data_IF_237428736943
#
_entry.id   IF_237428736943
#
_cell.length_a   1.000
_cell.length_b   1.000
_cell.length_c   1.000
_cell.angle_alpha   90.00
_cell.angle_beta   90.00
_cell.angle_gamma   90.00
#
_symmetry.space_group_name_H-M   'P 1'
#
loop_
_entity.id
_entity.type
_entity.pdbx_description
1 polymer ?
#
# COMPACT_ATOMS: atom_id res chain seq x y z
N UNK A 1 16.75 1.81 4.14
CA UNK A 1 15.72 1.16 3.91
C UNK A 1 15.97 -0.30 3.92
N UNK A 2 17.28 -0.66 3.99
CA UNK A 2 17.85 -1.96 3.92
C UNK A 2 17.98 -2.65 5.51
N UNK A 3 18.09 -1.96 6.56
CA UNK A 3 17.46 -2.39 7.92
C UNK A 3 16.15 -3.01 8.04
N UNK A 4 16.76 -4.54 8.20
CA UNK A 4 15.59 -5.41 8.83
C UNK A 4 14.72 -4.85 10.04
N UNK A 5 13.28 -4.94 9.74
CA UNK A 5 12.56 -4.49 11.17
C UNK A 5 12.73 -4.63 12.43
N UNK A 6 13.61 -5.83 12.65
CA UNK A 6 13.43 -6.20 13.85
C UNK A 6 15.06 -5.48 14.74
N UNK A 7 15.51 -5.27 13.72
CA UNK A 7 17.06 -4.09 13.92
C UNK A 7 16.97 -2.33 14.12
N UNK A 8 15.40 -2.20 13.26
CA UNK A 8 15.02 -1.10 13.16
C UNK A 8 14.14 -0.83 15.05
N UNK A 9 13.53 -1.92 15.71
CA UNK A 9 12.97 -1.15 16.91
C UNK A 9 13.87 -0.86 17.87
N UNK A 10 15.11 -1.83 17.50
CA UNK A 10 16.12 -1.53 18.56
C UNK A 10 17.21 -0.29 18.49
N UNK A 11 16.89 0.43 17.60
CA UNK A 11 18.16 1.10 17.23
C UNK A 11 17.53 2.48 16.89
N UNK A 12 15.99 2.49 17.04
CA UNK A 12 15.01 3.46 16.65
C UNK A 12 13.76 3.56 18.04
N UNK A 13 14.18 3.53 19.36
CA UNK A 13 12.88 3.17 20.45
C UNK A 13 12.12 4.46 20.57
N UNK A 14 13.10 5.53 20.00
CA UNK A 14 12.32 7.31 19.83
C UNK A 14 11.57 6.91 19.18
N UNK A 15 11.06 6.45 18.18
CA UNK A 15 10.46 6.87 17.15
C UNK A 15 9.40 5.79 16.81
N UNK A 16 8.03 6.62 16.22
CA UNK A 16 7.10 6.27 15.92
C UNK A 16 7.12 6.08 14.14
N UNK A 17 6.62 5.14 14.00
CA UNK A 17 6.10 4.02 12.17
C UNK A 17 4.77 4.81 12.04
N UNK A 18 4.42 5.52 10.94
CA UNK A 18 3.09 5.84 10.41
C UNK A 18 3.24 5.57 9.42
N UNK A 19 2.35 4.16 8.97
CA UNK A 19 1.90 3.62 7.36
C UNK A 19 0.65 4.31 7.09
N UNK A 20 0.68 4.03 5.61
CA UNK A 20 -0.53 3.60 5.05
C UNK A 20 -1.40 2.06 4.74
N UNK A 21 -2.92 2.44 5.44
CA UNK A 21 -3.39 1.00 5.36
C UNK A 21 -3.82 0.09 3.81
N UNK A 22 -3.57 -0.70 4.08
CA UNK A 22 -3.93 -0.99 2.67
C UNK A 22 -3.46 -0.47 1.61
N UNK A 23 -2.48 0.35 1.39
CA UNK A 23 -1.78 1.00 0.37
C UNK A 23 -2.01 1.01 -1.18
N UNK A 24 -2.17 -0.02 -1.56
CA UNK A 24 -1.98 0.08 -3.08
C UNK A 24 -3.31 -0.39 -3.16
N UNK A 25 -4.23 -1.60 -2.55
CA UNK A 25 -5.48 -1.35 -3.10
C UNK A 25 -6.28 -0.33 -3.02
N UNK A 26 -6.09 0.92 -1.60
CA UNK A 26 -7.04 2.00 -2.06
C UNK A 26 -6.41 2.77 -2.83
N UNK A 27 -5.12 3.01 -2.92
CA UNK A 27 -4.64 3.82 -4.27
C UNK A 27 -5.43 3.46 -5.88
N UNK A 28 -5.41 2.45 -5.98
CA UNK A 28 -5.90 1.44 -7.23
C UNK A 28 -7.48 1.61 -6.81
N UNK A 29 -8.23 1.67 -6.47
CA UNK A 29 -9.51 2.40 -6.03
C UNK A 29 -9.69 3.26 -6.01
N UNK A 30 -8.62 4.52 -5.36
CA UNK A 30 -8.79 6.02 -6.17
C UNK A 30 -8.33 6.22 -7.62
N UNK A 31 -7.86 5.67 -8.41
CA UNK A 31 -7.18 5.85 -9.58
C UNK A 31 -8.89 4.91 -10.43
N UNK A 32 -9.24 4.20 -10.46
CA UNK A 32 -10.77 4.26 -10.65
C UNK A 32 -11.39 5.06 -10.92
N UNK A 33 -11.80 5.19 -9.42
CA UNK A 33 -12.66 6.45 -9.40
C UNK A 33 -12.51 8.01 -10.36
N UNK A 34 -11.06 8.32 -10.45
CA UNK A 34 -10.98 9.14 -11.34
C UNK A 34 -11.22 9.15 -12.50
N UNK A 35 -10.90 7.81 -13.23
CA UNK A 35 -11.49 7.49 -14.39
C UNK A 35 -12.95 6.70 -14.75
N UNK A 36 -13.85 6.54 -13.59
CA UNK A 36 -15.08 6.25 -13.82
C UNK A 36 -15.00 4.94 -13.88
N UNK A 37 -14.11 4.14 -13.48
CA UNK A 37 -14.00 2.57 -13.94
C UNK A 37 -14.42 2.06 -12.40
N UNK A 38 -15.47 0.87 -12.45
CA UNK A 38 -16.22 0.30 -11.11
C UNK A 38 -14.81 -0.92 -11.44
N UNK A 39 -14.70 -1.38 -10.00
CA UNK A 39 -13.87 -2.00 -9.76
C UNK A 39 -14.68 -2.84 -8.01
N UNK A 40 -15.70 -3.43 -8.51
CA UNK A 40 -16.81 -4.08 -7.31
C UNK A 40 -15.90 -5.02 -6.07
N UNK A 41 -15.04 -5.91 -7.00
CA UNK A 41 -14.59 -6.78 -5.73
C UNK A 41 -13.19 -6.12 -5.19
N UNK A 42 -12.42 -5.11 -5.76
CA UNK A 42 -11.51 -4.44 -5.09
C UNK A 42 -12.06 -3.61 -4.05
N UNK A 43 -13.17 -3.14 -4.16
CA UNK A 43 -13.84 -2.53 -3.03
C UNK A 43 -14.44 -3.16 -2.11
N UNK A 44 -14.81 -4.54 -2.21
CA UNK A 44 -15.30 -5.61 -1.52
C UNK A 44 -14.17 -6.33 -0.81
N UNK A 45 -13.06 -6.13 -1.37
CA UNK A 45 -11.48 -6.64 -0.60
C UNK A 45 -11.26 -5.74 0.44
N UNK A 46 -11.29 -4.13 0.10
CA UNK A 46 -10.74 -3.21 0.97
C UNK A 46 -11.94 -2.97 2.12
N UNK A 47 -13.09 -3.18 2.20
CA UNK A 47 -14.34 -3.03 3.02
C UNK A 47 -13.94 -4.26 3.58
N UNK A 48 -13.29 -5.45 3.68
CA UNK A 48 -13.71 -6.90 4.54
C UNK A 48 -12.64 -7.65 4.45
N UNK A 49 -11.31 -6.72 4.11
CA UNK A 49 -10.23 -7.22 4.26
C UNK A 49 -9.80 -8.10 5.71
N UNK A 50 -9.64 -7.97 6.79
CA UNK A 50 -9.33 -8.42 7.80
C UNK A 50 -10.63 -10.00 7.75
N UNK A 51 -11.66 -10.11 7.40
CA UNK A 51 -12.77 -11.23 7.33
C UNK A 51 -11.92 -11.87 6.24
N UNK A 52 -11.68 -11.36 5.11
CA UNK A 52 -11.57 -12.45 3.66
C UNK A 52 -9.95 -12.38 4.26
N UNK A 53 -8.81 -12.11 4.90
CA UNK A 53 -7.44 -12.76 5.28
C UNK A 53 -7.54 -14.20 6.08
N UNK A 54 -9.16 -13.73 6.95
CA UNK A 54 -9.22 -14.90 8.28
C UNK A 54 -9.50 -16.25 7.90
N UNK A 55 -10.18 -15.67 6.51
CA UNK A 55 -10.64 -17.83 5.54
C UNK A 55 -8.86 -18.17 5.12
N UNK A 56 -8.32 -17.77 4.78
CA UNK A 56 -6.41 -18.21 4.65
C UNK A 56 -6.07 -18.64 6.20
N UNK A 57 -5.59 -20.11 5.92
CA UNK A 57 -4.72 -20.87 6.82
C UNK A 57 -3.19 -20.19 7.24
N UNK A 58 -2.71 -19.26 6.43
CA UNK A 58 -1.76 -18.17 6.84
C UNK A 58 -2.42 -16.83 6.17
N UNK A 59 -2.85 -15.65 7.20
CA UNK A 59 -2.89 -14.41 6.76
C UNK A 59 -2.01 -14.05 5.95
N UNK A 60 -0.32 -14.28 6.28
CA UNK A 60 0.21 -13.71 5.52
C UNK A 60 0.24 -13.96 3.99
N UNK A 61 0.35 -15.19 3.74
CA UNK A 61 0.12 -15.78 2.22
C UNK A 61 -1.09 -15.05 2.08
N UNK A 62 -2.43 -15.36 2.58
CA UNK A 62 -3.33 -14.82 1.96
C UNK A 62 -3.21 -13.29 1.47
N UNK A 63 -2.23 -12.37 2.15
CA UNK A 63 -2.15 -11.03 1.87
C UNK A 63 -1.14 -10.74 1.02
N UNK A 64 0.04 -11.85 0.87
CA UNK A 64 0.38 -11.68 -0.46
C UNK A 64 0.34 -12.30 -1.48
N UNK A 65 -1.26 -12.90 -1.54
CA UNK A 65 -1.64 -13.10 -3.03
C UNK A 65 -2.41 -12.28 -3.29
N UNK A 66 -3.29 -11.17 -2.48
CA UNK A 66 -3.85 -10.37 -3.13
C UNK A 66 -3.13 -9.24 -3.36
N UNK A 67 -1.78 -8.57 -3.01
CA UNK A 67 -0.83 -8.09 -3.34
C UNK A 67 -0.41 -8.28 -4.64
N UNK A 68 -0.19 -9.50 -5.02
CA UNK A 68 0.70 -10.12 -6.41
C UNK A 68 -0.55 -9.86 -7.68
N UNK A 69 -1.93 -10.27 -6.91
CA UNK A 69 -2.92 -10.14 -8.20
C UNK A 69 -2.95 -8.74 -8.46
N UNK A 70 -2.81 -7.69 -7.87
CA UNK A 70 -2.96 -6.04 -7.82
C UNK A 70 -1.63 -5.80 -9.24
N UNK A 71 -0.45 -6.35 -9.16
CA UNK A 71 0.74 -6.08 -9.21
C UNK A 71 1.07 -7.51 -10.28
N UNK A 72 0.51 -8.55 -10.59
CA UNK A 72 1.16 -9.28 -11.45
C UNK A 72 -0.27 -9.70 -12.41
N UNK A 73 0.40 -9.91 -13.83
CA UNK A 73 -0.76 -10.46 -14.63
C UNK A 73 -0.73 -12.05 -14.81
N UNK A 74 -0.08 -13.01 -14.26
CA UNK A 74 -0.37 -14.11 -14.03
C UNK A 74 -1.30 -14.73 -13.21
N UNK A 75 -2.20 -15.59 -13.33
CA UNK A 75 -3.37 -16.08 -12.39
C UNK A 75 -2.74 -16.76 -11.23
N UNK A 76 -2.61 -16.88 -10.11
CA UNK A 76 -2.23 -17.71 -8.77
C UNK A 76 -3.18 -19.19 -9.37
N UNK A 77 -2.38 -20.17 -9.52
CA UNK A 77 -3.12 -21.76 -9.84
C UNK A 77 -3.15 -22.51 -8.39
N UNK A 78 -2.75 -22.24 -7.08
CA UNK A 78 -2.90 -22.35 -6.07
C UNK A 78 -4.18 -22.46 -4.91
N UNK A 79 -4.37 -21.12 -5.45
CA UNK A 79 -5.36 -20.66 -4.38
C UNK A 79 -6.88 -21.29 -5.04
N UNK A 80 -7.48 -21.39 -4.47
CA UNK A 80 -9.13 -22.18 -5.38
C UNK A 80 -10.08 -21.16 -4.44
N UNK A 81 -9.89 -20.42 -3.64
CA UNK A 81 -10.85 -19.77 -3.11
C UNK A 81 -11.78 -18.84 -4.49
N UNK A 82 -12.83 -18.95 -4.36
CA UNK A 82 -14.39 -18.37 -5.37
C UNK A 82 -14.04 -17.10 -5.24
N UNK A 83 -13.56 -16.43 -4.19
CA UNK A 83 -13.93 -14.62 -3.95
C UNK A 83 -12.20 -14.05 -5.02
N UNK A 84 -11.48 -14.91 -4.36
CA UNK A 84 -9.63 -14.34 -4.35
C UNK A 84 -9.75 -14.63 -6.27
N UNK A 85 -10.44 -15.78 -6.76
CA UNK A 85 -10.60 -16.14 -8.27
C UNK A 85 -11.56 -14.71 -9.08
N UNK A 86 -12.08 -14.39 -8.75
CA UNK A 86 -13.26 -12.74 -8.83
C UNK A 86 -12.25 -11.71 -8.99
N UNK A 87 -11.62 -11.36 -7.91
CA UNK A 87 -10.94 -10.61 -7.44
C UNK A 87 -9.45 -10.51 -8.34
N UNK A 88 -8.84 -11.66 -8.86
CA UNK A 88 -8.19 -11.59 -9.49
C UNK A 88 -7.69 -11.55 -11.02
N UNK A 89 -9.36 -11.52 -11.47
CA UNK A 89 -9.62 -11.81 -13.01
C UNK A 89 -9.77 -10.25 -13.13
N UNK A 90 -10.88 -9.50 -11.47
CA UNK A 90 -11.32 -8.03 -12.20
C UNK A 90 -9.38 -7.10 -12.09
N UNK A 91 -8.30 -7.41 -11.47
CA UNK A 91 -7.22 -6.77 -11.62
C UNK A 91 -6.74 -7.18 -12.64
N UNK A 92 -6.78 -8.23 -12.95
CA UNK A 92 -6.18 -8.39 -14.52
C UNK A 92 -6.90 -7.17 -15.94
N UNK A 93 -8.30 -7.56 -15.35
CA UNK A 93 -9.18 -6.46 -16.42
C UNK A 93 -8.45 -4.84 -16.11
N UNK A 94 -8.45 -4.26 -14.74
CA UNK A 94 -7.92 -3.27 -14.80
C UNK A 94 -6.76 -3.04 -14.90
N UNK A 95 -5.79 -3.99 -14.73
CA UNK A 95 -4.32 -3.84 -14.86
C UNK A 95 -4.32 -3.20 -16.74
N UNK A 96 -5.10 -4.43 -17.89
CA UNK A 96 -4.84 -3.82 -18.99
C UNK A 96 -5.36 -2.31 -18.97
N UNK A 97 -7.02 -2.11 -18.38
CA UNK A 97 -7.71 -0.89 -19.22
C UNK A 97 -6.67 0.10 -18.05
N UNK A 98 -6.30 0.06 -17.31
CA UNK A 98 -5.70 1.45 -16.86
C UNK A 98 -4.92 1.58 -17.28
N UNK A 99 -3.53 0.54 -18.05
CA UNK A 99 -2.44 1.02 -18.85
C UNK A 99 -2.32 1.43 -20.39
N UNK A 100 -3.89 1.43 -20.80
CA UNK A 100 -4.08 1.51 -22.15
C UNK A 100 -4.36 2.84 -21.84
N UNK A 101 -4.63 3.57 -21.02
CA UNK A 101 -5.14 5.54 -20.58
C UNK A 101 -3.85 6.13 -21.37
N UNK A 102 -3.77 7.20 -22.19
CA UNK A 102 -3.41 7.99 -22.69
C UNK A 102 -2.43 8.45 -21.78
N UNK A 103 -3.06 9.20 -20.81
CA UNK A 103 -2.05 9.72 -19.42
C UNK A 103 -1.01 8.70 -18.66
N UNK A 104 -1.03 7.38 -18.80
CA UNK A 104 0.18 6.41 -18.55
C UNK A 104 0.82 5.91 -19.62
N UNK A 105 0.73 6.42 -20.75
CA UNK A 105 1.27 5.50 -22.09
C UNK A 105 2.53 5.70 -21.63
N UNK A 106 3.66 6.97 -21.19
CA UNK A 106 4.99 7.18 -20.69
C UNK A 106 5.45 6.17 -20.28
N UNK A 107 4.81 5.83 -18.78
CA UNK A 107 5.21 4.79 -18.32
C UNK A 107 4.92 3.13 -18.31
N UNK A 108 3.99 3.11 -19.13
CA UNK A 108 3.84 1.60 -19.45
C UNK A 108 5.25 1.96 -20.73
N UNK A 109 5.39 2.61 -21.08
CA UNK A 109 7.04 2.68 -22.09
C UNK A 109 8.06 2.64 -21.50
N UNK A 110 7.67 2.95 -20.05
CA UNK A 110 9.28 2.60 -19.81
C UNK A 110 9.49 1.76 -19.02
N UNK A 111 8.47 0.63 -19.34
CA UNK A 111 8.82 -0.68 -18.30
C UNK A 111 10.22 -1.37 -19.11
N UNK A 112 10.85 -1.67 -18.49
CA UNK A 112 12.20 -2.60 -18.63
C UNK A 112 11.71 -3.75 -20.18
N UNK A 113 12.53 -3.98 -20.46
CA UNK A 113 12.30 -5.15 -21.61
C UNK A 113 12.47 -6.77 -20.73
N UNK A 114 12.98 -6.49 -19.58
CA UNK A 114 13.14 -7.99 -19.07
C UNK A 114 11.87 -8.26 -17.93
N UNK A 115 10.87 -6.74 -18.18
CA UNK A 115 9.67 -6.91 -17.23
C UNK A 115 8.63 -7.20 -18.44
N UNK A 116 8.71 -7.67 -19.85
CA UNK A 116 7.97 -7.38 -20.41
C UNK A 116 6.82 -8.47 -20.22
N UNK A 117 6.90 -9.61 -19.42
CA UNK A 117 6.64 -10.58 -19.83
C UNK A 117 5.54 -10.45 -18.17
N UNK A 118 5.39 -9.40 -18.01
CA UNK A 118 4.57 -8.79 -16.93
C UNK A 118 4.32 -7.67 -17.29
N UNK A 119 3.71 -7.08 -18.39
CA UNK A 119 3.83 -5.54 -18.64
C UNK A 119 2.83 -4.86 -17.78
N UNK A 120 1.94 -5.09 -18.28
CA UNK A 120 0.68 -4.32 -17.59
C UNK A 120 1.07 -4.08 -15.86
N UNK A 121 1.40 -5.63 -15.47
CA UNK A 121 1.56 -5.81 -13.92
C UNK A 121 2.47 -5.07 -13.63
N UNK A 122 3.66 -4.92 -14.29
CA UNK A 122 4.96 -4.14 -14.11
C UNK A 122 4.43 -2.41 -14.49
N UNK A 123 3.37 -2.10 -15.30
CA UNK A 123 3.34 -0.46 -15.45
C UNK A 123 1.87 0.00 -14.28
N UNK A 124 1.34 -1.22 -13.96
CA UNK A 124 0.09 -0.38 -12.68
C UNK A 124 0.89 -0.21 -11.98
N UNK A 125 2.10 -1.35 -11.23
CA UNK A 125 2.70 -0.66 -9.88
C UNK A 125 3.79 0.56 -10.03
N UNK A 126 3.99 0.73 -11.17
CA UNK A 126 4.69 2.16 -11.68
C UNK A 126 3.64 3.21 -11.10
N UNK A 127 2.46 3.16 -11.75
CA UNK A 127 1.66 3.94 -11.50
C UNK A 127 1.38 4.20 -10.10
N UNK A 128 0.99 2.92 -9.42
CA UNK A 128 0.40 2.95 -7.84
C UNK A 128 1.55 3.63 -6.94
N UNK A 129 3.27 3.54 -7.32
CA UNK A 129 4.17 3.90 -7.03
C UNK A 129 4.16 5.27 -6.77
N UNK A 130 3.83 5.93 -8.20
CA UNK A 130 3.55 7.49 -8.49
C UNK A 130 2.57 8.44 -7.37
N UNK A 131 1.52 7.75 -7.62
CA UNK A 131 0.12 8.11 -6.25
C UNK A 131 0.69 7.99 -5.32
N UNK A 132 1.48 6.86 -4.63
CA UNK A 132 1.97 6.92 -3.26
C UNK A 132 3.12 7.69 -2.78
N UNK A 133 3.71 7.76 -3.57
CA UNK A 133 4.52 8.75 -3.06
C UNK A 133 4.13 10.38 -3.42
N UNK A 134 2.86 10.29 -4.29
CA UNK A 134 1.86 11.83 -4.08
C UNK A 134 1.31 12.12 -2.66
N UNK A 135 1.00 10.93 -2.27
CA UNK A 135 0.12 11.01 -0.84
C UNK A 135 1.21 10.72 -0.17
N UNK A 136 2.14 10.15 0.26
CA UNK A 136 3.23 10.43 0.97
C UNK A 136 4.07 11.65 1.42
N UNK A 137 4.11 12.54 0.01
CA UNK A 137 4.40 13.75 -0.21
C UNK A 137 3.71 14.74 0.94
N UNK A 138 1.91 14.19 0.57
CA UNK A 138 0.64 15.34 1.24
C UNK A 138 0.97 14.41 2.94
N UNK A 139 1.04 13.50 2.77
CA UNK A 139 1.21 13.30 4.91
C UNK A 139 2.67 14.30 5.33
N UNK A 140 3.68 13.67 4.33
CA UNK A 140 4.96 14.62 5.27
C UNK A 140 4.70 16.22 5.33
N UNK A 141 3.81 16.81 4.35
CA UNK A 141 3.51 18.45 4.62
C UNK A 141 2.53 18.43 5.84
N UNK A 142 1.72 17.47 6.24
CA UNK A 142 0.94 17.18 7.26
C UNK A 142 1.77 17.32 8.46
N UNK A 143 2.66 16.50 8.82
CA UNK A 143 3.54 16.29 9.40
C UNK A 143 4.27 17.70 9.65
N UNK A 144 5.09 18.15 8.82
CA UNK A 144 5.52 19.79 9.00
C UNK A 144 4.62 20.43 9.75
N UNK A 145 3.35 20.47 9.42
CA UNK A 145 2.50 21.71 10.38
C UNK A 145 2.32 21.66 11.37
N UNK A 146 2.50 19.96 11.93
CA UNK A 146 2.62 20.16 13.74
C UNK A 146 4.00 19.74 13.92
N UNK A 147 4.44 20.56 12.97
CA UNK A 147 6.47 20.69 13.59
C UNK A 147 6.85 18.95 14.15
N UNK A 148 6.39 18.21 13.82
CA UNK A 148 6.95 17.38 14.01
C UNK A 148 8.27 16.84 13.23
N UNK A 149 9.38 16.35 14.07
CA UNK A 149 10.59 15.60 12.98
C UNK A 149 10.25 14.67 12.20
N UNK A 150 10.73 14.38 10.88
CA UNK A 150 10.99 13.14 10.09
C UNK A 150 12.21 12.68 10.05
N UNK A 151 12.28 11.15 11.11
CA UNK A 151 12.88 10.42 10.61
C UNK A 151 13.49 10.07 9.19
N UNK A 152 12.82 9.08 8.90
CA UNK A 152 13.01 8.31 7.94
C UNK A 152 11.65 8.23 6.49
N UNK A 153 12.02 8.25 5.12
CA UNK A 153 10.37 7.78 4.92
C UNK A 153 10.74 5.94 4.36
N UNK A 154 9.67 5.26 4.45
CA UNK A 154 9.83 3.79 4.56
C UNK A 154 8.62 3.89 3.48
N UNK A 155 8.66 3.45 2.28
CA UNK A 155 7.92 2.60 1.04
C UNK A 155 6.10 3.39 1.35
N UNK A 156 5.69 2.89 1.90
CA UNK A 156 4.33 3.30 2.09
C UNK A 156 3.69 3.96 3.13
N UNK A 157 5.13 4.28 4.05
CA UNK A 157 4.76 5.52 5.20
C UNK A 157 6.07 5.98 5.76
N UNK A 158 6.52 6.95 6.93
CA UNK A 158 7.31 7.27 7.29
C UNK A 158 7.61 6.88 8.96
N UNK A 159 8.65 7.33 9.47
CA UNK A 159 8.73 7.86 11.08
C UNK A 159 9.43 9.05 11.36
N UNK A 160 9.04 9.27 12.47
CA UNK A 160 9.16 10.69 12.92
C UNK A 160 9.81 10.24 14.58
N UNK A 161 10.18 11.17 14.99
CA UNK A 161 10.65 11.29 16.53
C UNK A 161 9.67 11.56 17.18
N UNK A 162 9.99 10.96 18.39
CA UNK A 162 9.01 10.79 19.45
C UNK A 162 8.36 9.41 19.49
N UNK A 163 7.17 9.72 20.59
CA UNK A 163 6.28 8.63 20.90
C UNK A 163 4.69 9.05 20.63
N UNK A 164 4.26 8.53 19.86
CA UNK A 164 2.96 8.73 19.01
C UNK A 164 2.37 7.67 18.80
N UNK A 165 2.56 6.66 19.39
CA UNK A 165 1.78 5.08 19.70
C UNK A 165 0.06 5.82 20.68
N UNK A 166 -0.83 5.58 19.68
CA UNK A 166 -1.64 5.68 20.25
C UNK A 166 -3.04 7.38 20.49
N UNK A 167 -2.26 7.52 19.60
CA UNK A 167 -2.12 9.66 19.59
C UNK A 167 -3.42 9.56 17.83
N UNK A 168 -4.85 8.89 18.30
CA UNK A 168 -5.50 8.90 17.17
C UNK A 168 -5.48 10.17 16.52
N UNK A 169 -5.33 11.15 17.45
CA UNK A 169 -6.13 13.01 16.93
C UNK A 169 -4.80 13.20 15.43
N UNK A 170 -3.28 12.93 15.97
CA UNK A 170 -2.36 12.78 14.80
C UNK A 170 -2.71 12.05 13.68
N UNK A 171 -3.42 10.85 13.54
CA UNK A 171 -4.01 10.16 12.47
C UNK A 171 -4.96 10.78 11.99
N UNK A 172 -5.96 11.40 12.50
CA UNK A 172 -7.27 11.54 12.34
C UNK A 172 -7.04 13.12 11.27
N UNK A 173 -5.72 13.62 11.88
CA UNK A 173 -4.99 15.08 11.41
C UNK A 173 -4.68 14.84 9.93
N UNK A 174 -3.75 13.95 9.99
CA UNK A 174 -3.12 13.00 8.64
C UNK A 174 -4.02 12.85 7.72
N UNK A 175 -4.78 12.05 8.33
CA UNK A 175 -5.99 11.43 7.55
C UNK A 175 -7.17 12.84 6.66
N UNK A 176 -7.29 13.40 7.26
CA UNK A 176 -8.23 14.92 7.10
C UNK A 176 -7.43 15.46 6.13
N UNK A 177 -6.02 15.81 6.32
CA UNK A 177 -5.57 16.83 5.53
C UNK A 177 -4.82 15.99 3.94
N UNK A 178 -4.31 14.68 4.11
CA UNK A 178 -4.46 13.88 2.78
C UNK A 178 -6.01 13.96 2.11
N UNK A 179 -7.02 13.35 2.72
CA UNK A 179 -8.00 13.30 2.13
C UNK A 179 -8.86 14.33 1.44
N UNK A 180 -8.52 15.72 1.60
CA UNK A 180 -8.95 17.10 1.44
C UNK A 180 -8.45 17.21 -0.18
N UNK A 181 -6.89 16.97 -0.22
CA UNK A 181 -6.09 16.93 -1.33
C UNK A 181 -6.52 15.87 -2.29
N UNK A 182 -6.81 14.58 -1.98
CA UNK A 182 -7.18 13.22 -2.96
C UNK A 182 -8.03 12.90 -2.71
N UNK A 183 -9.48 13.82 -3.04
CA UNK A 183 -11.41 13.70 -2.97
C UNK A 183 -11.48 12.09 -3.66
N UNK A 184 -12.09 11.76 -2.74
CA UNK A 184 -12.74 9.98 -2.89
C UNK A 184 -11.64 9.22 -3.09
N UNK A 185 -9.89 9.75 -2.19
CA UNK A 185 -9.35 8.54 -2.07
C UNK A 185 -9.72 7.62 -1.01
N UNK A 186 -9.83 8.80 0.56
CA UNK A 186 -10.28 7.67 1.47
C UNK A 186 -9.15 7.06 2.25
N UNK A 187 -7.66 7.28 2.18
CA UNK A 187 -6.69 6.80 3.13
C UNK A 187 -6.79 6.74 4.09
N UNK A 188 -6.66 5.33 4.65
CA UNK A 188 -6.19 5.43 6.18
C UNK A 188 -4.83 5.36 7.07
N UNK A 189 -4.59 5.53 7.57
CA UNK A 189 -3.73 5.31 8.21
C UNK A 189 -2.88 4.83 9.72
N UNK A 190 -1.59 4.15 9.74
CA UNK A 190 -1.70 3.28 11.17
C UNK A 190 -0.05 3.47 11.95
N UNK A 191 -0.85 3.42 13.30
CA UNK A 191 0.75 3.03 14.05
C UNK A 191 1.18 1.96 13.34
N UNK A 192 2.77 1.73 13.38
CA UNK A 192 3.24 0.40 13.18
C UNK A 192 4.31 -0.15 14.24
N UNK A 193 3.79 -0.91 14.70
CA UNK A 193 4.51 -1.16 16.51
C UNK A 193 6.33 -1.83 15.65
N UNK A 194 7.38 -1.41 16.23
CA UNK A 194 8.54 -2.49 16.37
C UNK A 194 8.49 -3.49 16.58
N UNK A 195 8.96 -4.30 16.23
CA UNK A 195 9.28 -5.94 16.39
C UNK A 195 10.32 -5.55 17.58
N UNK A 196 10.44 -5.82 18.80
CA UNK A 196 11.80 -5.51 19.87
C UNK A 196 11.86 -6.94 20.13
N UNK A 197 11.59 -7.90 19.52
CA UNK A 197 12.43 -9.38 19.97
C UNK A 197 13.51 -9.74 19.76
N UNK A 198 14.18 -9.18 19.77
CA UNK A 198 15.89 -9.72 19.41
C UNK A 198 16.58 -10.66 20.30
N UNK A 199 15.96 -12.22 19.73
CA UNK A 199 16.33 -13.25 20.17
C UNK A 199 17.90 -13.71 20.00
N UNK A 200 18.77 -12.48 21.01
CA UNK A 200 20.40 -12.59 21.21
C UNK A 200 20.86 -14.36 21.58
N UNK A 201 20.99 -15.00 20.45
CA UNK A 201 21.74 -16.48 20.55
C UNK A 201 22.71 -16.30 21.54
N UNK A 202 22.20 -17.03 23.08
CA UNK A 202 22.94 -17.60 23.75
C UNK A 202 23.92 -18.47 23.50
N UNK A 203 25.39 -18.00 23.60
CA UNK A 203 26.13 -18.90 23.18
C UNK A 203 26.81 -19.56 23.61
#
# INVERSE_FOLDING_TARGET
QGLQSKFRGFLMDHTTDIDMKNAHPVILKYICSLHKIQCPNLEYYIANRETILSEFDDRNEGKTAFLKAVNDNKPNRKITNKFFKSFEKEMRDLQQFITSIPEYQDIKSSVPENKKYNWDGSAINRILCMYENKILQSCISAINQKNIEICALMFDGLMVYGNFYGNNELLNYIETFVNEQFPNLNMKWDFKEHNDEIEIPVG
#
